data_IF_152512609851
#
_entry.id   IF_152512609851
#
_cell.length_a   1.000
_cell.length_b   1.000
_cell.length_c   1.000
_cell.angle_alpha   90.00
_cell.angle_beta   90.00
_cell.angle_gamma   90.00
#
_symmetry.space_group_name_H-M   'P 1'
#
loop_
_entity.id
_entity.type
_entity.pdbx_description
1 polymer ?
#
# COMPACT_ATOMS: atom_id res chain seq x y z
N UNK A 1 -5.17 24.94 22.27
CA UNK A 1 -5.30 23.88 21.95
C UNK A 1 -6.26 23.21 21.39
N UNK A 2 -6.75 24.00 20.53
CA UNK A 2 -8.27 23.44 20.24
C UNK A 2 -8.45 23.27 19.04
N UNK A 3 -7.19 21.81 18.35
CA UNK A 3 -7.44 21.25 16.67
C UNK A 3 -8.41 19.74 17.27
N UNK A 4 -9.10 20.00 17.09
CA UNK A 4 -10.28 18.95 17.04
C UNK A 4 -10.02 17.57 16.03
N UNK A 5 -9.57 16.84 15.87
CA UNK A 5 -9.22 15.24 15.11
C UNK A 5 -9.82 13.90 14.76
N UNK A 6 -9.96 13.99 13.84
CA UNK A 6 -11.05 12.39 13.41
C UNK A 6 -9.90 11.70 12.81
N UNK A 7 -10.06 10.34 14.20
CA UNK A 7 -9.19 8.79 13.36
C UNK A 7 -11.09 8.25 12.83
N UNK A 8 -10.40 7.52 11.79
CA UNK A 8 -11.36 6.45 11.09
C UNK A 8 -10.78 4.86 11.36
N UNK A 9 -11.15 4.24 11.18
CA UNK A 9 -10.75 3.12 10.86
C UNK A 9 -11.97 1.66 11.37
N UNK A 10 -12.88 1.85 9.82
CA UNK A 10 -13.78 1.03 9.93
C UNK A 10 -13.84 -0.92 9.75
N UNK A 11 -12.67 -0.88 9.18
CA UNK A 11 -12.50 -2.16 8.82
C UNK A 11 -12.27 -3.31 10.17
N UNK A 12 -12.67 -4.39 10.57
CA UNK A 12 -12.42 -5.27 11.29
C UNK A 12 -11.43 -5.93 11.45
N UNK A 13 -10.36 -5.82 11.86
CA UNK A 13 -8.75 -6.42 11.63
C UNK A 13 -8.83 -7.71 12.15
N UNK A 14 -8.43 -8.97 11.98
CA UNK A 14 -8.34 -10.39 12.57
C UNK A 14 -6.83 -10.38 12.18
N UNK A 15 -5.84 -10.27 13.08
CA UNK A 15 -4.29 -10.63 13.14
C UNK A 15 -3.88 -11.70 13.32
N UNK A 16 -3.39 -12.55 13.01
CA UNK A 16 -2.43 -13.82 13.61
C UNK A 16 -2.04 -14.92 12.57
N UNK A 17 -1.58 -15.85 13.08
CA UNK A 17 -0.88 -17.19 12.95
C UNK A 17 -2.46 -17.70 12.86
N UNK A 18 -2.77 -18.55 11.36
CA UNK A 18 -4.02 -19.14 10.60
C UNK A 18 -5.28 -18.38 10.81
N UNK A 19 -5.45 -17.36 11.30
CA UNK A 19 -6.35 -16.21 11.13
C UNK A 19 -6.99 -16.24 9.81
N UNK A 20 -6.15 -16.40 8.69
CA UNK A 20 -7.07 -17.13 6.81
C UNK A 20 -7.98 -18.35 7.51
N UNK A 21 -7.80 -19.00 8.14
CA UNK A 21 -8.69 -20.65 8.24
C UNK A 21 -9.53 -20.55 8.76
N UNK A 22 -9.90 -19.47 9.62
CA UNK A 22 -11.32 -18.66 10.41
C UNK A 22 -12.10 -17.63 9.32
N UNK A 23 -11.75 -17.86 7.88
CA UNK A 23 -12.74 -16.80 6.83
C UNK A 23 -14.02 -17.75 6.68
N UNK A 24 -14.12 -18.82 6.53
CA UNK A 24 -15.66 -19.19 6.81
C UNK A 24 -16.71 -18.00 8.08
N UNK A 25 -15.98 -18.36 9.55
CA UNK A 25 -17.10 -17.32 10.26
C UNK A 25 -17.32 -16.07 9.71
N UNK A 26 -16.01 -15.10 9.17
CA UNK A 26 -16.27 -13.93 8.85
C UNK A 26 -16.93 -13.89 7.26
N UNK A 27 -17.37 -15.19 6.54
CA UNK A 27 -18.27 -14.72 5.42
C UNK A 27 -19.51 -15.16 6.05
N UNK A 28 -19.70 -16.15 6.95
CA UNK A 28 -21.00 -16.36 7.87
C UNK A 28 -21.39 -15.09 8.45
N UNK A 29 -20.99 -14.21 8.71
CA UNK A 29 -20.95 -12.56 9.48
C UNK A 29 -22.05 -11.61 8.49
N UNK A 30 -21.66 -11.71 7.12
CA UNK A 30 -21.84 -10.95 6.10
C UNK A 30 -23.51 -11.73 5.90
N UNK A 31 -23.73 -12.12 6.69
CA UNK A 31 -25.61 -12.83 6.01
C UNK A 31 -25.32 -13.13 4.37
N UNK A 32 -24.41 -13.63 4.13
CA UNK A 32 -24.46 -14.24 2.83
C UNK A 32 -24.52 -15.41 2.31
N UNK A 33 -25.40 -15.95 1.20
CA UNK A 33 -25.98 -16.91 0.90
C UNK A 33 -25.57 -18.01 0.11
N UNK A 34 -24.45 -17.52 -1.38
CA UNK A 34 -23.87 -18.73 -1.85
C UNK A 34 -22.97 -17.76 -2.55
N UNK A 35 -22.66 -16.73 -3.56
CA UNK A 35 -21.66 -16.53 -4.65
C UNK A 35 -20.76 -15.68 -4.46
N UNK A 36 -19.40 -16.25 -3.68
CA UNK A 36 -18.83 -15.23 -3.84
C UNK A 36 -17.64 -15.25 -4.89
N UNK A 37 -17.17 -13.89 -5.25
CA UNK A 37 -16.00 -13.85 -6.03
C UNK A 37 -14.37 -13.57 -5.39
N UNK A 38 -13.84 -14.88 -5.65
CA UNK A 38 -12.27 -14.82 -5.11
C UNK A 38 -11.29 -14.04 -6.30
N UNK A 39 -11.15 -12.44 -5.70
CA UNK A 39 -9.76 -12.04 -6.58
C UNK A 39 -8.32 -12.89 -6.27
N UNK A 40 -7.60 -13.02 -7.11
CA UNK A 40 -6.27 -12.98 -7.12
C UNK A 40 -5.26 -12.33 -8.29
N UNK A 41 -4.07 -12.55 -7.80
CA UNK A 41 -2.93 -12.34 -8.93
C UNK A 41 -2.85 -14.08 -9.41
N UNK A 42 -2.18 -14.10 -10.65
CA UNK A 42 -2.09 -14.63 -11.35
C UNK A 42 -1.47 -16.56 -10.89
N UNK A 43 -0.33 -16.12 -9.95
CA UNK A 43 0.66 -17.17 -9.89
C UNK A 43 0.72 -17.68 -8.45
N UNK A 44 1.07 -16.44 -7.30
CA UNK A 44 1.50 -16.59 -5.62
C UNK A 44 0.17 -17.54 -5.45
N UNK A 45 -0.83 -17.62 -5.21
CA UNK A 45 -1.83 -17.25 -4.54
C UNK A 45 -2.12 -19.34 -4.54
N UNK A 46 -2.03 -19.48 -6.20
CA UNK A 46 -2.73 -21.02 -6.51
C UNK A 46 -1.40 -21.80 -6.11
N UNK A 47 -0.27 -21.05 -6.20
CA UNK A 47 1.31 -22.02 -6.66
C UNK A 47 0.98 -22.73 -5.20
N UNK A 48 1.26 -21.41 -3.91
CA UNK A 48 1.09 -22.09 -2.55
C UNK A 48 0.00 -22.68 -2.40
N UNK A 49 -1.01 -23.32 -3.18
CA UNK A 49 -2.41 -24.52 -2.35
C UNK A 49 -3.58 -22.99 -1.87
N UNK A 50 -3.01 -21.89 -1.96
CA UNK A 50 -4.38 -20.86 -0.86
C UNK A 50 -5.51 -21.41 -1.22
N UNK A 51 -5.63 -21.17 -3.29
CA UNK A 51 -6.78 -21.12 -3.66
C UNK A 51 -7.60 -22.19 -3.59
N UNK A 52 -6.43 -22.81 -3.90
CA UNK A 52 -7.88 -24.48 -3.23
C UNK A 52 -7.91 -24.90 -1.66
N UNK A 53 -7.50 -24.09 -0.90
CA UNK A 53 -7.15 -24.20 0.75
C UNK A 53 -8.95 -23.30 0.94
N UNK A 54 -8.80 -21.93 -0.14
CA UNK A 54 -10.46 -21.26 0.76
C UNK A 54 -11.21 -22.00 -0.34
N UNK A 55 -11.43 -22.72 -1.59
CA UNK A 55 -12.18 -23.66 -1.99
C UNK A 55 -12.71 -24.40 -0.97
N UNK A 56 -12.21 -25.56 -0.45
CA UNK A 56 -12.61 -26.08 0.54
C UNK A 56 -12.68 -25.70 2.53
N UNK A 57 -12.46 -24.66 2.60
CA UNK A 57 -13.07 -23.71 3.81
C UNK A 57 -14.14 -23.17 3.28
N UNK A 58 -14.98 -22.80 2.26
CA UNK A 58 -15.94 -22.73 1.30
C UNK A 58 -16.95 -23.30 0.63
N UNK A 59 -16.65 -25.27 1.02
CA UNK A 59 -17.22 -25.71 0.47
C UNK A 59 -18.61 -25.64 -0.17
N UNK A 60 -19.30 -24.94 1.05
CA UNK A 60 -21.01 -24.79 0.73
C UNK A 60 -21.36 -23.50 0.14
N UNK A 61 -20.14 -22.79 -0.73
CA UNK A 61 -20.58 -21.92 -1.32
C UNK A 61 -19.98 -21.94 -2.56
N UNK A 62 -20.18 -21.14 -3.49
CA UNK A 62 -19.77 -20.86 -5.38
C UNK A 62 -19.25 -20.02 -5.49
N UNK A 63 -17.79 -20.65 -5.37
CA UNK A 63 -16.65 -19.50 -5.79
C UNK A 63 -16.06 -19.39 -6.95
N UNK A 64 -16.38 -18.42 -7.62
CA UNK A 64 -15.63 -17.51 -8.65
C UNK A 64 -15.08 -17.06 -8.68
N UNK A 65 -13.32 -17.91 -9.11
CA UNK A 65 -12.13 -17.22 -9.08
C UNK A 65 -11.82 -16.53 -10.47
N UNK A 66 -11.40 -15.31 -10.10
CA UNK A 66 -10.95 -14.21 -11.55
C UNK A 66 -9.21 -14.34 -10.26
N UNK A 67 -8.58 -15.04 -10.82
CA UNK A 67 -7.04 -15.26 -11.06
C UNK A 67 -6.10 -14.60 -12.03
N UNK A 68 -6.47 -12.88 -12.75
CA UNK A 68 -5.80 -12.54 -13.92
C UNK A 68 -5.41 -11.33 -13.43
N UNK A 69 -5.26 -10.77 -12.36
CA UNK A 69 -4.86 -9.61 -12.18
C UNK A 69 -3.31 -9.88 -11.72
N UNK A 70 -2.64 -8.99 -12.61
CA UNK A 70 -1.55 -8.27 -12.96
C UNK A 70 -0.66 -7.49 -11.85
N UNK A 71 0.96 -7.28 -11.51
CA UNK A 71 1.51 -6.59 -10.73
C UNK A 71 0.81 -4.73 -11.21
N UNK A 72 0.57 -3.51 -10.59
CA UNK A 72 0.43 -2.67 -11.30
C UNK A 72 -0.91 -2.56 -12.11
N UNK A 73 -1.94 -3.19 -10.95
CA UNK A 73 -3.35 -3.22 -11.81
C UNK A 73 -4.00 -2.50 -12.91
N UNK A 74 -4.77 -2.02 -13.88
CA UNK A 74 -4.95 -1.67 -15.03
C UNK A 74 -6.39 -1.82 -15.21
N UNK A 75 -6.81 -0.41 -16.32
CA UNK A 75 -8.49 -0.43 -16.44
C UNK A 75 -8.71 -2.08 -16.72
N UNK A 76 -8.14 -2.75 -17.49
CA UNK A 76 -8.28 -3.90 -18.15
C UNK A 76 -8.80 -4.65 -17.41
N UNK A 77 -8.15 -4.56 -16.70
CA UNK A 77 -8.31 -5.66 -15.42
C UNK A 77 -9.26 -5.75 -14.55
N UNK A 78 -10.07 -4.28 -14.10
CA UNK A 78 -11.22 -4.07 -13.95
C UNK A 78 -12.46 -4.49 -14.90
N UNK A 79 -12.43 -4.13 -16.05
CA UNK A 79 -13.12 -4.52 -16.65
C UNK A 79 -13.53 -5.81 -17.02
N UNK A 80 -12.27 -6.39 -17.18
CA UNK A 80 -12.10 -8.09 -17.22
C UNK A 80 -12.88 -8.70 -16.18
N UNK A 81 -12.54 -8.04 -14.35
CA UNK A 81 -12.83 -8.68 -13.95
C UNK A 81 -15.07 -8.48 -13.60
N UNK A 82 -15.48 -7.56 -13.73
CA UNK A 82 -16.55 -6.83 -14.49
C UNK A 82 -17.21 -7.72 -15.27
N UNK A 83 -17.23 -7.89 -16.61
CA UNK A 83 -17.19 -8.88 -17.50
C UNK A 83 -16.90 -10.35 -17.19
N UNK A 84 -16.41 -10.75 -16.46
CA UNK A 84 -16.30 -12.17 -15.16
C UNK A 84 -17.45 -12.38 -14.36
N UNK A 85 -17.86 -11.68 -13.94
CA UNK A 85 -18.43 -11.28 -12.54
C UNK A 85 -20.29 -11.03 -13.30
N UNK A 86 -20.31 -10.45 -14.27
CA UNK A 86 -21.71 -9.73 -14.32
C UNK A 86 -22.99 -10.97 -14.01
N UNK A 87 -22.47 -12.03 -14.90
CA UNK A 87 -23.59 -13.19 -15.41
C UNK A 87 -23.96 -13.92 -13.90
N UNK A 88 -23.03 -13.35 -12.45
CA UNK A 88 -22.77 -14.47 -11.96
C UNK A 88 -23.49 -14.14 -10.41
N UNK A 89 -24.34 -13.05 -10.26
CA UNK A 89 -24.57 -12.50 -9.00
C UNK A 89 -24.00 -12.36 -8.00
N UNK A 90 -22.73 -11.92 -8.01
CA UNK A 90 -21.96 -12.43 -6.63
C UNK A 90 -22.50 -11.58 -5.14
N UNK A 91 -22.42 -11.90 -4.58
CA UNK A 91 -22.62 -11.30 -3.44
C UNK A 91 -21.65 -11.03 -2.11
N UNK A 92 -20.70 -11.39 -2.55
CA UNK A 92 -19.02 -11.12 -1.90
C UNK A 92 -18.44 -11.18 -2.65
N UNK A 93 -17.36 -10.41 -2.44
CA UNK A 93 -16.15 -9.98 -2.96
C UNK A 93 -14.83 -10.61 -1.47
N UNK A 94 -14.17 -11.27 -2.05
CA UNK A 94 -12.76 -11.98 -1.60
C UNK A 94 -11.99 -11.83 -1.69
N UNK A 95 -10.62 -10.69 -1.43
CA UNK A 95 -9.43 -10.60 -2.45
C UNK A 95 -8.55 -11.40 -1.12
N UNK A 96 -7.04 -11.94 -1.93
CA UNK A 96 -5.92 -12.57 -1.49
C UNK A 96 -4.85 -12.58 -2.60
N UNK A 97 -3.81 -11.52 -1.98
CA UNK A 97 -2.88 -11.55 -2.43
C UNK A 97 -1.94 -10.03 -1.86
N UNK A 98 -1.20 -9.61 -2.58
CA UNK A 98 -0.40 -8.72 -3.03
C UNK A 98 -1.80 -7.06 -2.83
N UNK A 99 -0.86 -6.03 -2.71
CA UNK A 99 -2.04 -4.69 -2.70
C UNK A 99 -2.68 -4.92 -4.19
N UNK A 100 -2.17 -5.25 -5.28
CA UNK A 100 -2.66 -4.90 -6.64
C UNK A 100 -4.18 -6.62 -6.78
N UNK A 101 -4.14 -7.36 -6.16
CA UNK A 101 -5.46 -8.26 -6.16
C UNK A 101 -6.18 -7.23 -4.97
N UNK A 102 -6.07 -6.75 -3.75
CA UNK A 102 -6.67 -6.30 -2.82
C UNK A 102 -7.39 -4.92 -3.66
N UNK A 103 -6.95 -4.25 -4.39
CA UNK A 103 -7.24 -3.07 -5.23
C UNK A 103 -8.25 -2.96 -6.40
N UNK A 104 -8.08 -4.32 -7.13
CA UNK A 104 -8.99 -5.08 -7.51
C UNK A 104 -10.02 -6.01 -7.36
N UNK A 105 -10.45 -6.24 -6.17
CA UNK A 105 -11.57 -6.67 -5.60
C UNK A 105 -12.10 -5.63 -4.84
N UNK A 106 -11.45 -4.42 -4.40
CA UNK A 106 -11.96 -3.90 -3.57
C UNK A 106 -12.78 -2.45 -4.93
N UNK A 107 -12.21 -2.74 -6.23
CA UNK A 107 -12.99 -1.69 -7.17
C UNK A 107 -14.06 -2.67 -7.29
N UNK A 108 -13.48 -4.12 -7.76
CA UNK A 108 -15.19 -5.25 -8.25
C UNK A 108 -16.05 -5.13 -6.93
N UNK A 109 -15.76 -4.72 -5.99
CA UNK A 109 -16.60 -4.66 -4.64
C UNK A 109 -17.55 -3.74 -4.76
N UNK A 110 -16.79 -2.52 -5.52
CA UNK A 110 -17.82 -1.07 -5.27
C UNK A 110 -18.46 -1.48 -6.71
N UNK A 111 -17.82 -1.34 -8.06
CA UNK A 111 -18.36 -1.37 -9.12
C UNK A 111 -19.30 -2.57 -9.29
N UNK A 112 -19.53 -3.40 -8.91
CA UNK A 112 -20.36 -4.87 -9.18
C UNK A 112 -21.87 -4.15 -8.55
N UNK A 113 -22.30 -3.13 -6.92
CA UNK A 113 -23.14 -2.96 -7.24
C UNK A 113 -23.22 -1.30 -7.38
N UNK A 114 -22.42 -0.69 -8.42
CA UNK A 114 -22.32 0.63 -9.13
C UNK A 114 -22.26 0.37 -10.55
N UNK A 115 -22.78 0.18 -11.04
CA UNK A 115 -22.39 -0.28 -12.60
C UNK A 115 -22.74 1.62 -13.39
N UNK A 116 -21.21 1.59 -13.90
CA UNK A 116 -20.97 2.77 -14.70
C UNK A 116 -19.97 2.67 -15.87
N UNK A 117 -19.19 4.02 -16.12
CA UNK A 117 -18.40 3.97 -16.76
C UNK A 117 -16.89 3.96 -16.12
N UNK A 118 -16.34 3.63 -16.17
CA UNK A 118 -15.06 3.24 -14.85
C UNK A 118 -14.33 4.51 -15.27
N UNK A 119 -14.22 5.18 -16.05
CA UNK A 119 -13.50 6.22 -16.30
C UNK A 119 -14.28 7.45 -15.78
N UNK A 120 -15.37 7.57 -15.90
CA UNK A 120 -16.55 8.66 -14.98
C UNK A 120 -15.97 8.66 -13.90
N UNK A 121 -15.88 7.24 -12.91
CA UNK A 121 -15.82 7.10 -11.71
C UNK A 121 -14.13 7.65 -11.14
N UNK A 122 -13.39 7.37 -12.21
CA UNK A 122 -11.78 8.05 -12.35
C UNK A 122 -12.04 9.82 -11.99
N UNK A 123 -12.88 10.29 -13.12
CA UNK A 123 -12.92 11.51 -13.36
C UNK A 123 -13.83 12.28 -12.18
N UNK A 124 -14.14 11.73 -11.61
CA UNK A 124 -15.53 12.38 -10.58
C UNK A 124 -16.60 12.95 -10.94
N UNK A 125 -16.78 12.61 -12.08
CA UNK A 125 -18.24 13.04 -13.24
C UNK A 125 -19.25 12.18 -12.65
N UNK A 126 -19.28 10.82 -11.95
CA UNK A 126 -20.00 9.91 -11.35
C UNK A 126 -19.81 9.36 -10.05
N UNK A 127 -21.00 9.55 -8.97
CA UNK A 127 -20.50 9.05 -7.69
C UNK A 127 -21.14 7.49 -7.50
N UNK A 128 -21.00 6.79 -6.22
CA UNK A 128 -21.37 5.33 -5.82
C UNK A 128 -22.93 5.70 -5.35
N UNK A 129 -23.56 5.37 -5.78
CA UNK A 129 -25.29 5.68 -5.46
C UNK A 129 -25.94 4.02 -4.19
N UNK A 130 -24.39 3.19 -4.84
CA UNK A 130 -25.01 2.33 -3.49
C UNK A 130 -23.84 1.77 -2.68
N UNK A 131 -23.85 1.68 -1.79
CA UNK A 131 -22.55 0.45 -0.83
C UNK A 131 -22.40 -0.33 -1.14
N UNK A 132 -20.90 -0.31 -1.62
CA UNK A 132 -20.06 -1.43 -1.89
C UNK A 132 -20.67 -3.00 -1.54
N UNK A 133 -20.34 -4.18 -2.32
CA UNK A 133 -20.53 -5.42 -2.33
C UNK A 133 -19.82 -5.65 -0.71
N UNK A 134 -20.27 -6.30 0.04
CA UNK A 134 -19.61 -7.01 1.19
C UNK A 134 -17.75 -7.25 0.97
N UNK A 135 -17.10 -6.95 1.56
CA UNK A 135 -15.64 -7.33 0.86
C UNK A 135 -14.28 -7.85 2.24
N UNK A 136 -14.11 -8.81 1.79
CA UNK A 136 -12.90 -9.16 2.94
C UNK A 136 -11.73 -9.28 1.93
N UNK A 137 -10.57 -8.73 2.91
CA UNK A 137 -9.20 -8.48 2.21
C UNK A 137 -8.73 -9.64 3.05
N UNK A 138 -7.77 -10.41 2.08
CA UNK A 138 -6.38 -11.36 3.05
C UNK A 138 -4.99 -11.02 2.19
N UNK A 139 -4.48 -10.01 2.77
CA UNK A 139 -3.15 -9.58 1.88
C UNK A 139 -2.18 -11.03 2.78
N UNK A 140 -1.24 -10.86 1.28
CA UNK A 140 0.17 -11.90 1.62
C UNK A 140 1.22 -10.78 1.16
N UNK A 141 1.06 -9.79 1.39
CA UNK A 141 2.38 -9.08 1.56
C UNK A 141 2.38 -8.20 2.39
N UNK A 142 3.57 -7.86 2.85
CA UNK A 142 3.49 -6.92 4.31
C UNK A 142 4.21 -5.26 3.77
N UNK A 143 3.42 -4.39 3.35
CA UNK A 143 3.72 -3.13 2.49
C UNK A 143 2.83 -1.86 2.47
N UNK A 144 1.74 -1.78 1.27
CA UNK A 144 0.61 -1.30 0.92
C UNK A 144 -0.57 -0.91 1.70
N UNK A 145 -0.95 -1.65 2.66
CA UNK A 145 -1.74 -1.74 3.45
C UNK A 145 -3.20 -2.00 2.70
N UNK A 146 -3.74 -2.12 2.03
CA UNK A 146 -4.32 -1.81 1.01
C UNK A 146 -6.02 -2.66 2.00
N UNK A 147 -5.48 -3.30 3.09
CA UNK A 147 -6.61 -4.40 3.43
C UNK A 147 -7.62 -3.19 4.26
N UNK A 148 -6.68 -1.99 5.09
CA UNK A 148 -7.00 -1.25 5.73
C UNK A 148 -7.04 0.36 5.42
N UNK A 149 -7.24 0.46 3.67
CA UNK A 149 -7.78 1.74 2.92
C UNK A 149 -9.13 1.70 2.33
N UNK A 150 -9.23 2.85 2.34
CA UNK A 150 -10.43 2.96 1.35
C UNK A 150 -10.24 3.55 -0.50
N UNK A 151 -9.07 3.35 -0.62
CA UNK A 151 -9.16 3.57 -2.33
C UNK A 151 -8.20 2.32 -2.38
N UNK A 152 -8.71 2.29 -4.08
CA UNK A 152 -7.68 1.02 -4.56
C UNK A 152 -6.98 2.20 -5.92
N UNK A 153 -5.62 1.69 -6.44
CA UNK A 153 -4.52 2.54 -7.15
C UNK A 153 -4.59 1.42 -8.55
N UNK A 154 -5.15 2.23 -9.24
CA UNK A 154 -4.99 1.60 -10.95
C UNK A 154 -4.41 2.44 -11.69
N UNK A 155 -3.04 2.17 -12.97
CA UNK A 155 -2.71 2.30 -13.58
C UNK A 155 -3.24 2.21 -15.33
N UNK A 156 -3.43 3.64 -16.00
CA UNK A 156 -3.75 3.86 -17.05
C UNK A 156 -2.28 3.99 -17.83
N UNK A 157 -2.12 2.69 -18.40
CA UNK A 157 -0.95 2.80 -19.38
C UNK A 157 -1.27 3.36 -20.77
N UNK A 158 -2.23 4.01 -21.34
CA UNK A 158 -2.22 4.56 -22.38
C UNK A 158 -1.89 6.00 -21.82
N UNK A 159 -2.03 6.43 -20.78
CA UNK A 159 -2.00 8.34 -20.60
C UNK A 159 -0.74 7.69 -19.24
N UNK A 160 0.05 6.94 -19.68
CA UNK A 160 1.31 6.75 -18.81
C UNK A 160 0.69 7.51 -16.73
N UNK A 161 -0.41 7.43 -16.62
CA UNK A 161 -0.97 8.16 -15.37
C UNK A 161 -1.17 7.30 -14.07
N UNK A 162 -1.42 7.07 -12.96
CA UNK A 162 -1.88 6.31 -11.71
C UNK A 162 -3.13 6.92 -11.50
N UNK A 163 -4.11 6.45 -11.24
CA UNK A 163 -5.12 6.75 -10.77
C UNK A 163 -5.98 6.00 -9.26
N UNK A 164 -6.70 6.87 -8.60
CA UNK A 164 -7.04 6.48 -7.52
C UNK A 164 -8.22 6.40 -7.37
N UNK A 165 -8.87 5.59 -6.93
CA UNK A 165 -10.69 5.47 -6.66
C UNK A 165 -10.77 5.50 -5.40
N UNK A 166 -11.07 6.64 -4.71
CA UNK A 166 -11.37 6.67 -3.36
C UNK A 166 -12.80 6.66 -2.80
N UNK A 167 -13.23 6.50 -1.99
CA UNK A 167 -14.76 5.91 -1.36
C UNK A 167 -14.50 5.56 0.06
N UNK A 168 -16.05 6.05 0.92
CA UNK A 168 -16.17 5.47 2.63
C UNK A 168 -16.33 4.02 1.81
N UNK A 169 -17.26 3.64 1.03
CA UNK A 169 -18.05 2.45 0.68
C UNK A 169 -16.63 1.27 0.46
N UNK A 170 -15.30 1.91 0.12
CA UNK A 170 -14.41 0.66 -0.28
C UNK A 170 -13.62 0.66 0.75
N UNK A 171 -14.13 0.54 2.06
CA UNK A 171 -13.42 -0.12 2.94
C UNK A 171 -13.83 -1.43 3.42
N UNK A 172 -12.79 -2.52 3.10
CA UNK A 172 -12.84 -3.96 3.47
C UNK A 172 -13.89 -4.06 4.83
N UNK A 173 -15.07 -4.68 4.95
CA UNK A 173 -15.98 -5.20 6.09
C UNK A 173 -14.59 -5.47 7.28
N UNK A 174 -13.56 -6.87 6.35
CA UNK A 174 -12.92 -7.48 7.17
C UNK A 174 -11.73 -7.69 7.13
N UNK A 175 -10.10 -7.40 7.34
CA UNK A 175 -8.97 -7.78 7.10
C UNK A 175 -8.54 -8.66 8.00
N UNK A 176 -8.13 -9.72 7.12
CA UNK A 176 -7.68 -11.34 7.72
C UNK A 176 -6.60 -11.43 7.40
N UNK A 177 -5.43 -10.65 8.26
CA UNK A 177 -3.90 -10.64 8.28
C UNK A 177 -3.41 -11.86 8.63
N UNK A 178 -2.56 -12.48 7.63
CA UNK A 178 -1.96 -14.11 8.42
C UNK A 178 -1.11 -13.86 8.01
N UNK A 179 0.18 -13.59 9.11
CA UNK A 179 1.79 -13.85 8.46
C UNK A 179 2.14 -15.02 7.86
N UNK A 180 1.23 -15.98 8.17
CA UNK A 180 2.06 -17.53 6.96
C UNK A 180 1.88 -17.40 5.72
N UNK A 181 0.91 -16.39 5.13
CA UNK A 181 0.60 -15.85 3.39
C UNK A 181 1.91 -15.39 3.18
N UNK A 182 2.67 -14.94 3.64
CA UNK A 182 4.03 -14.09 3.59
C UNK A 182 5.17 -14.34 3.51
N UNK A 183 5.39 -15.88 3.70
CA UNK A 183 6.46 -16.81 4.18
C UNK A 183 7.37 -17.31 2.65
N UNK A 184 6.38 -17.23 1.73
CA UNK A 184 6.38 -17.00 0.27
C UNK A 184 6.32 -16.14 -0.40
N UNK A 185 7.17 -14.51 0.29
CA UNK A 185 6.92 -13.23 -0.29
C UNK A 185 9.07 -13.69 -0.97
N UNK A 186 9.32 -13.55 -1.51
CA UNK A 186 10.82 -13.88 -2.42
C UNK A 186 11.43 -12.49 -1.87
N UNK A 187 13.15 -12.51 -1.20
CA UNK A 187 13.82 -11.48 -0.83
C UNK A 187 13.50 -10.07 -1.59
N UNK A 188 13.78 -9.90 -2.72
CA UNK A 188 13.10 -8.49 -3.36
C UNK A 188 11.85 -8.08 -3.28
N UNK A 189 10.83 -8.37 -3.09
CA UNK A 189 9.56 -8.51 -2.89
C UNK A 189 9.40 -8.07 -1.20
N UNK A 190 9.91 -8.27 -0.50
CA UNK A 190 10.05 -8.37 1.33
C UNK A 190 10.60 -6.89 1.10
N UNK A 191 11.83 -6.38 0.32
CA UNK A 191 12.58 -5.07 0.36
C UNK A 191 11.98 -4.24 0.01
N UNK A 192 11.24 -4.16 -1.04
CA UNK A 192 10.51 -3.19 -1.87
C UNK A 192 8.97 -2.71 -1.10
N UNK A 193 8.35 -4.22 -0.35
CA UNK A 193 7.03 -3.44 -0.03
C UNK A 193 7.27 -3.29 1.43
N UNK A 194 8.70 -3.61 1.95
CA UNK A 194 9.17 -2.87 3.38
C UNK A 194 9.76 -1.82 3.73
N UNK A 195 10.23 -1.14 2.59
CA UNK A 195 10.61 0.00 2.44
C UNK A 195 9.64 1.13 1.84
N UNK A 196 8.40 0.45 1.41
CA UNK A 196 7.15 1.24 1.05
C UNK A 196 6.62 1.38 2.02
N UNK A 197 6.17 0.13 3.01
CA UNK A 197 5.82 0.52 4.06
C UNK A 197 6.66 1.48 5.49
N UNK A 198 7.63 1.43 5.07
CA UNK A 198 8.50 2.24 6.25
C UNK A 198 8.25 3.49 5.43
N UNK A 199 8.12 4.09 4.37
CA UNK A 199 7.61 5.46 3.74
C UNK A 199 6.83 5.45 3.70
N UNK A 200 5.30 4.92 4.17
CA UNK A 200 3.81 5.22 4.51
C UNK A 200 4.16 5.64 6.23
N UNK A 201 4.90 4.87 6.87
CA UNK A 201 4.89 5.14 8.13
C UNK A 201 5.74 6.57 8.52
N UNK A 202 6.62 6.73 7.68
CA UNK A 202 7.46 8.11 7.75
C UNK A 202 6.72 9.37 7.70
N UNK A 203 5.96 9.10 6.61
CA UNK A 203 5.01 9.92 5.87
C UNK A 203 3.92 10.87 6.68
N UNK A 204 3.06 9.27 6.87
CA UNK A 204 2.14 9.47 8.08
C UNK A 204 2.41 10.46 9.33
N UNK A 205 3.68 9.91 10.00
CA UNK A 205 4.26 10.69 11.17
C UNK A 205 4.59 12.44 10.65
N UNK A 206 5.20 12.63 9.55
CA UNK A 206 5.70 13.94 9.85
C UNK A 206 4.20 14.65 9.17
N UNK A 207 3.13 13.96 8.37
CA UNK A 207 2.15 14.69 7.77
C UNK A 207 1.34 15.86 8.45
N UNK A 208 1.15 16.99 7.95
CA UNK A 208 0.49 17.97 8.57
C UNK A 208 -0.90 17.64 8.97
N UNK A 209 -1.57 16.39 8.63
CA UNK A 209 -2.60 15.73 8.95
C UNK A 209 -2.59 14.35 9.86
N UNK A 210 -1.22 14.92 11.06
CA UNK A 210 -0.80 13.66 11.81
C UNK A 210 -1.30 14.21 12.83
N UNK A 211 -2.13 13.31 14.12
CA UNK A 211 -2.68 13.47 15.24
C UNK A 211 -2.40 12.08 16.05
N UNK A 212 -2.51 12.28 17.45
CA UNK A 212 -2.00 11.37 18.23
C UNK A 212 -2.18 10.15 18.17
N UNK A 213 -3.42 9.60 17.17
CA UNK A 213 -3.51 8.04 17.26
C UNK A 213 -2.80 7.70 16.35
N UNK A 214 -2.83 8.45 15.08
CA UNK A 214 -2.00 7.65 14.07
C UNK A 214 -0.34 8.10 14.24
N UNK A 215 -0.07 8.86 14.68
CA UNK A 215 1.72 9.27 15.46
C UNK A 215 1.99 7.03 16.49
N UNK A 216 0.86 7.06 17.06
CA UNK A 216 1.20 5.89 17.58
C UNK A 216 1.67 4.94 16.94
N UNK A 217 0.74 4.50 15.54
CA UNK A 217 0.80 3.63 15.23
C UNK A 217 2.00 3.82 13.91
N UNK A 218 2.11 4.98 13.38
CA UNK A 218 3.48 5.49 12.22
C UNK A 218 4.62 5.31 13.08
N UNK A 219 4.83 6.09 14.21
CA UNK A 219 6.47 5.42 15.27
C UNK A 219 6.24 4.03 15.40
N UNK A 220 5.14 3.13 15.93
CA UNK A 220 5.57 1.43 16.12
C UNK A 220 5.68 0.99 14.95
N UNK A 221 5.27 1.51 13.70
CA UNK A 221 5.46 0.72 12.02
C UNK A 221 6.77 1.08 12.03
N UNK A 222 7.91 2.17 11.96
CA UNK A 222 8.70 2.51 11.76
C UNK A 222 9.97 1.47 12.76
N UNK A 223 9.65 1.57 14.01
CA UNK A 223 10.62 0.63 14.73
C UNK A 223 10.22 -1.07 14.13
N UNK A 224 9.14 -1.28 14.23
CA UNK A 224 8.84 -2.81 13.64
C UNK A 224 9.82 -3.12 12.39
N UNK A 225 9.49 -2.23 11.17
CA UNK A 225 9.87 -2.01 9.74
C UNK A 225 11.75 -2.15 9.69
N UNK A 226 12.21 -1.48 11.00
CA UNK A 226 13.92 -0.70 10.75
C UNK A 226 14.00 -2.16 11.38
N UNK A 227 13.54 -2.92 12.66
CA UNK A 227 14.11 -3.51 12.97
C UNK A 227 14.15 -5.26 12.48
N UNK A 228 13.17 -5.48 11.52
CA UNK A 228 12.55 -7.34 11.13
C UNK A 228 13.35 -7.15 9.36
N UNK A 229 13.12 -6.03 8.80
CA UNK A 229 12.90 -5.81 7.43
C UNK A 229 14.06 -6.63 7.13
N UNK A 230 15.52 -6.70 7.62
CA UNK A 230 16.97 -7.54 6.88
C UNK A 230 16.22 -8.79 7.34
N UNK A 231 16.02 -8.82 8.68
CA UNK A 231 15.80 -10.22 8.81
C UNK A 231 14.87 -11.03 7.65
N UNK A 232 13.75 -10.11 7.72
CA UNK A 232 12.73 -11.23 6.96
C UNK A 232 13.27 -10.95 5.12
N UNK A 233 14.17 -10.51 5.02
CA UNK A 233 14.63 -10.54 3.68
C UNK A 233 15.96 -11.74 3.41
N UNK A 234 16.18 -11.80 4.75
CA UNK A 234 18.13 -12.90 4.59
C UNK A 234 16.90 -14.14 4.95
N UNK A 235 16.12 -14.07 5.66
CA UNK A 235 15.33 -15.44 5.78
C UNK A 235 13.73 -15.48 6.05
N UNK A 236 13.69 -15.69 4.72
CA UNK A 236 11.73 -15.87 4.26
C UNK A 236 10.43 -16.35 4.71
N UNK A 237 11.58 -17.01 5.65
CA UNK A 237 10.71 -18.45 5.97
C UNK A 237 10.84 -18.16 7.40
N UNK A 238 11.04 -17.36 8.22
CA UNK A 238 11.27 -16.45 9.79
C UNK A 238 9.97 -16.27 9.61
N UNK A 239 9.21 -16.92 10.69
CA UNK A 239 8.25 -16.60 10.82
C UNK A 239 7.70 -15.29 12.33
N UNK A 240 8.72 -15.25 12.61
CA UNK A 240 8.94 -13.98 13.76
C UNK A 240 9.31 -12.46 12.85
N UNK A 241 9.38 -12.57 12.05
CA UNK A 241 10.50 -11.49 11.34
C UNK A 241 9.34 -11.31 10.51
N UNK A 242 8.47 -12.02 9.92
CA UNK A 242 7.26 -11.80 8.85
C UNK A 242 6.03 -11.74 9.69
N UNK A 243 5.79 -11.52 11.19
CA UNK A 243 4.55 -11.39 12.08
C UNK A 243 4.67 -10.05 12.20
N UNK A 244 6.28 -9.61 12.72
CA UNK A 244 6.32 -8.03 12.73
C UNK A 244 6.26 -7.10 11.62
N UNK A 245 6.56 -7.94 10.16
CA UNK A 245 6.47 -7.12 8.98
C UNK A 245 5.16 -6.85 8.77
N UNK A 246 3.99 -8.19 8.81
CA UNK A 246 2.81 -7.83 8.75
C UNK A 246 2.28 -6.61 9.49
N UNK A 247 1.89 -6.83 10.76
CA UNK A 247 1.82 -6.29 12.00
C UNK A 247 2.62 -4.14 11.52
N UNK A 248 3.57 -4.33 11.00
CA UNK A 248 4.28 -3.08 10.57
C UNK A 248 3.58 -2.32 9.59
N UNK A 249 3.22 -3.51 8.62
CA UNK A 249 2.30 -2.89 7.36
C UNK A 249 1.17 -2.66 7.65
N UNK A 250 0.24 -3.51 8.52
CA UNK A 250 -0.91 -2.90 9.21
C UNK A 250 -0.94 -1.61 10.13
N UNK A 251 0.10 -1.27 10.70
CA UNK A 251 0.49 -0.19 11.61
C UNK A 251 0.13 1.28 10.51
N UNK A 252 1.18 1.19 9.95
CA UNK A 252 1.48 1.93 8.79
C UNK A 252 0.57 2.31 8.40
N UNK A 253 -0.74 1.17 7.64
CA UNK A 253 -2.01 1.27 6.95
C UNK A 253 -2.92 2.43 7.63
N UNK A 254 -3.01 1.46 9.18
CA UNK A 254 -3.97 2.40 10.34
C UNK A 254 -3.09 4.27 10.08
N UNK A 255 -1.99 4.47 10.34
CA UNK A 255 -1.30 5.21 10.28
C UNK A 255 -1.89 6.87 9.18
N UNK A 256 -1.36 5.83 7.62
CA UNK A 256 -1.63 6.74 6.71
C UNK A 256 -3.33 6.78 5.97
N UNK A 257 -3.83 6.29 6.08
CA UNK A 257 -5.25 5.80 5.79
C UNK A 257 -5.86 7.42 6.68
N UNK A 258 -5.73 7.81 7.77
CA UNK A 258 -5.58 9.58 8.47
C UNK A 258 -5.28 10.65 7.88
N UNK A 259 -4.01 9.84 7.58
CA UNK A 259 -2.59 11.32 7.21
C UNK A 259 -2.86 11.71 5.96
N UNK A 260 -2.71 10.63 5.00
CA UNK A 260 -2.22 10.21 3.76
C UNK A 260 -1.07 10.63 3.53
N UNK A 261 -0.26 10.18 2.30
CA UNK A 261 1.20 10.25 1.75
C UNK A 261 1.16 11.90 1.34
N UNK A 262 2.77 11.91 1.25
CA UNK A 262 2.87 13.29 1.06
C UNK A 262 4.00 13.28 -0.03
N UNK A 263 5.50 13.85 0.16
CA UNK A 263 6.43 14.13 -0.88
C UNK A 263 7.01 12.87 -1.33
N UNK A 264 7.50 12.09 -0.64
CA UNK A 264 8.09 10.61 -1.00
C UNK A 264 7.18 9.88 -2.50
N UNK A 265 5.63 9.81 -1.92
CA UNK A 265 4.93 9.21 -3.00
C UNK A 265 4.83 10.51 -4.28
N UNK A 266 4.56 11.48 -3.54
CA UNK A 266 4.07 12.41 -4.79
C UNK A 266 5.19 12.31 -5.82
N UNK A 267 6.70 12.33 -5.62
CA UNK A 267 8.06 12.67 -5.99
C UNK A 267 7.69 10.95 -7.33
N UNK A 268 7.41 10.00 -6.56
CA UNK A 268 7.78 8.17 -7.04
C UNK A 268 6.96 8.09 -7.83
N UNK A 269 5.92 8.95 -8.49
CA UNK A 269 4.56 8.97 -9.25
C UNK A 269 5.30 8.74 -10.74
N UNK A 270 5.87 9.49 -11.24
CA UNK A 270 6.89 9.89 -12.61
C UNK A 270 7.57 8.98 -12.74
N UNK A 271 8.51 8.18 -11.46
CA UNK A 271 9.34 7.33 -11.70
C UNK A 271 8.95 5.72 -11.78
N UNK A 272 7.57 5.81 -11.67
CA UNK A 272 7.05 4.54 -11.25
C UNK A 272 6.65 4.40 -12.80
N UNK A 273 5.70 5.22 -13.53
CA UNK A 273 5.13 5.71 -14.77
C UNK A 273 6.21 5.85 -15.96
N UNK A 274 6.92 6.57 -16.08
CA UNK A 274 7.89 6.43 -16.95
C UNK A 274 8.93 5.63 -16.83
N UNK A 275 9.64 5.18 -15.87
CA UNK A 275 10.54 4.59 -15.86
C UNK A 275 10.85 3.25 -15.44
N UNK A 276 9.52 2.51 -15.04
CA UNK A 276 9.15 1.23 -14.45
C UNK A 276 9.63 1.08 -13.35
N UNK A 277 10.46 1.90 -12.64
CA UNK A 277 10.85 1.60 -11.39
C UNK A 277 10.40 1.40 -10.19
N UNK A 278 10.04 -0.12 -9.56
CA UNK A 278 9.56 -0.51 -8.28
C UNK A 278 8.68 0.34 -7.39
N UNK A 279 7.92 0.72 -7.27
CA UNK A 279 6.97 1.53 -6.39
C UNK A 279 7.47 1.90 -5.08
N UNK A 280 7.80 0.61 -4.26
CA UNK A 280 8.72 0.83 -3.06
C UNK A 280 9.97 1.35 -3.07
N UNK A 281 10.71 0.90 -4.10
CA UNK A 281 11.80 1.81 -4.21
C UNK A 281 11.92 3.34 -4.44
N UNK A 282 10.73 3.76 -5.37
CA UNK A 282 10.75 4.92 -6.13
C UNK A 282 10.31 5.44 -4.85
N UNK A 283 9.52 5.08 -3.68
CA UNK A 283 8.91 6.02 -2.73
C UNK A 283 10.30 6.25 -1.83
N UNK A 284 10.92 5.27 -1.77
CA UNK A 284 11.81 5.24 -0.27
C UNK A 284 13.35 5.98 -0.82
N UNK A 285 13.79 6.22 -1.97
CA UNK A 285 14.73 6.37 -2.68
C UNK A 285 14.99 7.39 -2.20
N UNK A 286 14.09 8.91 -2.20
CA UNK A 286 13.98 9.94 -2.11
C UNK A 286 13.59 10.59 -0.24
N UNK A 287 13.65 9.56 0.83
CA UNK A 287 13.18 10.09 2.34
C UNK A 287 14.40 10.78 2.52
N UNK A 288 15.69 10.17 2.10
CA UNK A 288 16.80 10.98 2.88
C UNK A 288 16.98 12.51 2.47
N UNK A 289 16.72 12.98 1.60
CA UNK A 289 16.43 14.38 1.42
C UNK A 289 15.50 15.18 1.11
N UNK A 290 14.35 14.45 1.38
CA UNK A 290 12.85 15.26 1.74
C UNK A 290 13.00 15.67 3.27
N UNK A 291 13.65 14.79 4.26
CA UNK A 291 13.49 14.66 5.44
C UNK A 291 14.50 15.96 5.88
N UNK A 292 15.48 16.10 5.05
CA UNK A 292 16.03 17.59 5.08
C UNK A 292 15.37 18.59 5.14
N UNK A 293 14.51 18.79 4.28
CA UNK A 293 13.54 19.78 4.51
C UNK A 293 12.69 19.74 5.52
N UNK A 294 12.31 18.62 5.73
CA UNK A 294 11.27 18.44 6.70
C UNK A 294 11.67 18.88 8.07
N UNK A 295 12.79 18.60 8.37
CA UNK A 295 13.20 18.52 9.93
C UNK A 295 13.37 20.24 10.33
N UNK A 296 13.13 21.01 9.02
CA UNK A 296 13.28 22.50 9.39
C UNK A 296 12.00 22.98 9.91
N UNK A 297 10.53 22.55 9.63
CA UNK A 297 9.50 23.13 9.93
C UNK A 297 8.79 21.97 11.07
N UNK A 298 9.35 20.53 10.79
CA UNK A 298 8.65 19.27 11.66
C UNK A 298 9.71 19.16 12.60
N UNK A 299 10.60 19.85 13.59
CA UNK A 299 12.03 18.91 14.24
C UNK A 299 11.63 18.14 15.25
N UNK A 300 10.27 17.95 15.88
CA UNK A 300 10.15 17.07 17.18
C UNK A 300 9.33 15.68 16.45
N UNK A 301 9.15 16.01 15.21
CA UNK A 301 8.22 14.71 14.67
C UNK A 301 9.56 13.99 13.64
N UNK A 302 10.57 14.79 12.95
CA UNK A 302 11.74 13.70 12.51
C UNK A 302 12.66 13.59 13.46
N UNK A 303 12.41 14.20 15.23
CA UNK A 303 13.17 14.08 16.06
C UNK A 303 12.91 12.35 16.31
N UNK A 304 11.76 11.75 16.66
CA UNK A 304 10.77 10.92 16.90
C UNK A 304 10.82 9.86 15.76
N UNK A 305 11.27 10.13 14.79
CA UNK A 305 11.51 9.25 13.47
C UNK A 305 12.82 8.69 13.88
N UNK A 306 13.91 9.22 14.30
CA UNK A 306 15.34 9.07 14.08
C UNK A 306 15.54 8.36 15.29
N UNK A 307 14.75 8.75 16.36
CA UNK A 307 14.89 7.39 17.82
C UNK A 307 14.13 6.25 17.52
N UNK A 308 13.51 6.01 16.71
CA UNK A 308 12.50 4.75 16.42
C UNK A 308 13.69 3.91 15.04
N UNK A 309 14.54 4.84 14.71
CA UNK A 309 15.31 4.04 13.87
C UNK A 309 17.13 4.00 14.62
N UNK A 310 16.92 3.75 16.47
CA UNK A 310 17.88 3.82 16.71
C UNK A 310 19.26 4.93 16.47
N UNK A 311 18.82 5.88 15.97
CA UNK A 311 19.66 7.01 15.26
C UNK A 311 20.09 7.85 16.30
N UNK A 312 21.14 8.46 16.21
CA UNK A 312 21.42 9.61 17.46
C UNK A 312 21.23 11.14 16.92
N UNK A 313 21.17 10.88 15.18
CA UNK A 313 21.28 12.58 14.71
C UNK A 313 20.66 12.55 13.44
N UNK A 314 20.51 13.45 12.54
CA UNK A 314 19.72 13.56 11.35
C UNK A 314 20.91 12.53 10.33
N UNK A 315 21.77 12.69 10.76
CA UNK A 315 23.02 12.49 9.54
C UNK A 315 23.37 10.93 9.88
N UNK A 316 23.18 9.87 11.17
CA UNK A 316 23.23 9.14 11.47
C UNK A 316 22.07 8.55 10.95
N UNK A 317 20.92 9.23 10.96
CA UNK A 317 19.98 8.29 10.65
C UNK A 317 19.51 7.78 8.86
N UNK A 318 20.01 8.86 8.24
CA UNK A 318 20.48 9.16 6.45
C UNK A 318 21.36 8.14 6.35
N UNK A 319 22.62 7.73 7.28
CA UNK A 319 23.50 6.79 6.71
C UNK A 319 23.06 5.34 7.32
N UNK A 320 22.51 5.42 8.49
CA UNK A 320 21.59 3.99 8.67
C UNK A 320 20.72 3.31 7.76
N UNK A 321 19.73 4.64 7.40
CA UNK A 321 19.04 4.25 6.34
C UNK A 321 19.76 4.07 5.23
N UNK A 322 20.50 4.35 4.66
CA UNK A 322 21.29 3.89 3.59
C UNK A 322 21.85 2.88 2.91
N UNK A 323 22.59 2.31 4.67
CA UNK A 323 23.25 1.06 5.32
C UNK A 323 22.25 -0.04 4.92
N UNK A 324 20.55 0.13 5.67
CA UNK A 324 19.86 -0.02 5.69
C UNK A 324 19.47 -0.74 4.58
N UNK A 325 18.70 -0.13 3.04
CA UNK A 325 19.08 -0.29 1.55
C UNK A 325 19.74 -1.35 1.48
N UNK A 326 20.58 -1.06 1.20
CA UNK A 326 22.04 -1.37 0.62
C UNK A 326 21.74 -2.98 1.24
N UNK A 327 21.99 -3.57 2.72
CA UNK A 327 21.67 -4.90 2.97
C UNK A 327 20.75 -5.19 2.69
N UNK A 328 19.57 -5.03 2.03
CA UNK A 328 18.41 -5.60 1.69
C UNK A 328 18.67 -5.59 -0.15
N UNK A 329 19.80 -5.35 -0.43
CA UNK A 329 19.88 -5.46 -2.13
C UNK A 329 19.45 -3.95 -2.63
N UNK A 330 19.10 -3.27 -2.06
CA UNK A 330 18.35 -1.75 -2.75
C UNK A 330 19.39 -0.66 -2.86
N UNK A 331 19.20 0.05 -4.07
CA UNK A 331 19.78 0.80 -5.02
C UNK A 331 19.66 2.53 -4.25
N UNK A 332 20.28 2.84 -3.80
CA UNK A 332 20.46 4.39 -3.24
C UNK A 332 20.71 5.68 -3.59
N UNK A 333 20.78 5.73 -4.86
CA UNK A 333 21.08 6.75 -6.19
C UNK A 333 20.22 6.39 -7.52
N UNK A 334 20.10 7.42 -7.66
CA UNK A 334 19.31 7.44 -9.26
C UNK A 334 19.78 6.71 -10.13
N UNK A 335 21.07 6.95 -10.48
CA UNK A 335 22.07 6.72 -11.35
C UNK A 335 22.42 4.84 -11.84
N UNK A 336 22.26 4.55 -9.91
CA UNK A 336 22.06 3.55 -10.13
C UNK A 336 20.96 2.20 -11.06
N UNK A 337 20.09 3.28 -10.99
CA UNK A 337 18.94 3.01 -11.50
C UNK A 337 18.60 2.76 -13.19
N UNK A 338 19.80 2.95 -14.01
CA UNK A 338 20.25 3.39 -15.34
C UNK A 338 19.18 4.50 -15.73
N UNK A 339 18.98 5.58 -14.75
CA UNK A 339 18.52 7.16 -14.90
C UNK A 339 19.86 7.67 -15.53
N UNK A 340 19.53 9.09 -16.40
CA UNK A 340 20.58 10.16 -16.85
C UNK A 340 20.32 11.39 -15.65
N UNK A 341 20.98 11.98 -15.80
CA UNK A 341 20.71 13.33 -15.34
C UNK A 341 19.37 14.36 -16.26
N UNK A 342 19.51 13.79 -17.48
CA UNK A 342 18.28 14.71 -17.94
C UNK A 342 16.96 14.13 -18.12
N UNK A 343 16.72 12.68 -17.23
CA UNK A 343 15.69 11.93 -17.08
C UNK A 343 14.99 12.72 -15.99
N UNK A 344 15.87 13.42 -14.62
CA UNK A 344 15.49 14.52 -13.60
C UNK A 344 14.39 15.44 -13.96
N UNK A 345 14.29 15.94 -14.64
CA UNK A 345 13.72 17.07 -15.58
C UNK A 345 12.16 15.97 -16.20
N UNK A 346 12.12 14.72 -16.54
CA UNK A 346 11.16 14.24 -16.63
C UNK A 346 10.20 13.94 -15.64
N UNK A 347 10.97 13.30 -14.53
CA UNK A 347 10.65 13.18 -12.94
C UNK A 347 9.88 14.06 -12.53
N UNK A 348 10.61 15.43 -12.66
CA UNK A 348 10.35 16.84 -11.79
C UNK A 348 9.08 16.93 -12.55
N UNK A 349 8.77 17.30 -13.74
CA UNK A 349 7.26 17.68 -14.42
C UNK A 349 6.07 17.11 -13.38
N UNK A 350 6.25 15.42 -13.75
CA UNK A 350 5.49 14.75 -12.81
C UNK A 350 5.31 14.36 -11.24
N UNK A 351 5.95 15.37 -10.71
CA UNK A 351 6.41 15.06 -8.98
C UNK A 351 5.12 15.65 -8.29
N UNK A 352 4.43 16.97 -8.94
CA UNK A 352 3.48 17.61 -8.36
C UNK A 352 2.40 17.17 -8.24
N UNK A 353 2.08 16.47 -7.27
CA UNK A 353 0.39 16.19 -7.07
C UNK A 353 -0.10 16.92 -6.16
N UNK A 354 -0.88 18.27 -6.43
CA UNK A 354 -1.23 18.95 -5.31
C UNK A 354 -1.86 18.26 -4.14
N UNK A 355 -2.74 17.25 -4.12
CA UNK A 355 -3.33 16.56 -2.93
C UNK A 355 -2.21 15.87 -2.13
N UNK A 356 -1.32 15.56 -2.73
CA UNK A 356 -0.01 14.32 -1.81
C UNK A 356 0.73 15.78 -1.04
N UNK A 357 1.51 16.77 -2.42
CA UNK A 357 2.60 17.56 -1.94
C UNK A 357 1.95 18.59 -0.45
N UNK A 358 0.42 19.11 -0.47
CA UNK A 358 -0.12 19.51 0.82
C UNK A 358 -0.11 19.28 1.85
N UNK A 359 0.27 17.43 2.09
CA UNK A 359 0.07 16.96 3.01
C UNK A 359 1.51 16.88 4.01
N UNK A 360 2.72 17.24 3.22
CA UNK A 360 4.01 17.40 3.45
C UNK A 360 4.12 18.62 4.19
N UNK A 361 4.80 18.58 5.51
CA UNK A 361 5.09 19.58 6.56
C UNK A 361 5.85 20.40 5.84
N UNK A 362 6.73 20.33 5.04
CA UNK A 362 7.79 21.67 4.01
C UNK A 362 6.73 21.91 2.63
N UNK A 363 6.37 23.34 2.37
CA UNK A 363 5.69 23.46 1.52
C UNK A 363 7.31 23.22 0.04
N UNK A 364 7.27 22.48 -0.84
CA UNK A 364 8.44 22.16 -1.67
C UNK A 364 7.67 22.68 -2.76
N UNK A 365 8.76 23.84 -3.27
CA UNK A 365 8.46 24.04 -4.88
C UNK A 365 9.01 23.31 -5.65
N UNK A 366 9.33 23.60 -7.26
CA UNK A 366 9.97 22.79 -8.58
C UNK A 366 11.49 22.64 -8.14
N UNK A 367 11.80 23.79 -7.40
CA UNK A 367 13.33 24.26 -7.34
C UNK A 367 14.12 23.09 -6.19
N UNK A 368 13.10 22.93 -5.02
CA UNK A 368 13.31 22.23 -4.13
C UNK A 368 13.34 21.01 -4.28
N UNK A 369 12.41 20.47 -5.33
CA UNK A 369 12.01 18.78 -5.84
C UNK A 369 13.30 18.91 -6.80
N UNK A 370 13.58 19.37 -7.55
CA UNK A 370 15.36 19.15 -8.49
C UNK A 370 16.16 19.56 -7.59
N UNK A 371 16.36 19.79 -6.27
CA UNK A 371 17.45 19.67 -5.43
C UNK A 371 17.09 18.75 -4.71
N UNK A 372 16.21 17.69 -4.69
CA UNK A 372 16.06 16.48 -3.92
C UNK A 372 16.17 15.68 -4.90
N UNK A 373 16.06 15.31 -6.24
CA UNK A 373 16.47 14.73 -6.92
C UNK A 373 18.03 14.68 -7.66
N UNK A 374 18.42 16.04 -7.85
CA UNK A 374 19.87 16.16 -8.37
C UNK A 374 20.82 14.93 -6.84
N UNK A 375 20.53 15.55 -5.30
CA UNK A 375 21.01 14.85 -4.65
C UNK A 375 20.89 13.40 -4.52
N UNK A 376 19.96 13.44 -5.27
CA UNK A 376 19.60 11.46 -4.79
C UNK A 376 20.23 10.49 -5.97
N UNK A 377 20.55 11.52 -7.10
CA UNK A 377 21.01 11.00 -8.45
C UNK A 377 23.12 10.83 -8.34
#
# INVERSE_FOLDING_TARGET
MDESWKYLSPTKVVFGLHSFESVKKYVLAQNIHQKILLVTGKSSMKKHGYVTKIKRLLYDRSIYHFGEVSPNPTYENILDGIKYANSKKIELVIAMGGGSALDVGKTLAALLNNPGDLNDYFDGKINFKRKSLPFIAIPSTSGTASEVTCWATLWNREKKSKHSLTHPWMFPDYALIDPMLSVHMPPKLTALTGMDALTHAIEACWSKNSQPVSDVFALRAIRLIYKNIKLAFDEPKNLQARTNMSLASLFAGLAFNNTKTAACHSISYPMTSNFDIPHGLAVSITIKEVIKFNVKVAPNKVKQIIEECEATSLDDFIDKLVKLMKSINLPTKLRDLSLREQDIETILEGSIHPDRMKNNPAQLNKEDIRTILTNTF
#
